data_IF_953172825182
#
_entry.id   IF_953172825182
#
_cell.length_a   1.000
_cell.length_b   1.000
_cell.length_c   1.000
_cell.angle_alpha   90.00
_cell.angle_beta   90.00
_cell.angle_gamma   90.00
#
_symmetry.space_group_name_H-M   'P 1'
#
loop_
_entity.id
_entity.type
_entity.pdbx_description
1 polymer ?
#
# COMPACT_ATOMS: atom_id res chain seq x y z
N UNK A 1 -18.75 -9.81 -3.13
CA UNK A 1 -20.26 -9.87 -2.40
C UNK A 1 -20.86 -10.94 -3.54
N UNK A 2 -21.33 -10.74 -4.87
CA UNK A 2 -21.69 -11.87 -5.15
C UNK A 2 -21.63 -13.11 -4.95
N UNK A 3 -20.27 -14.00 -4.88
CA UNK A 3 -19.83 -15.54 -4.59
C UNK A 3 -20.47 -15.42 -3.49
N UNK A 4 -20.33 -14.29 -1.91
CA UNK A 4 -21.15 -14.59 -0.97
C UNK A 4 -22.47 -14.26 -0.63
N UNK A 5 -23.08 -13.61 -1.19
CA UNK A 5 -24.17 -13.79 -1.74
C UNK A 5 -24.90 -15.53 -2.37
N UNK A 6 -24.36 -15.68 -3.32
CA UNK A 6 -24.49 -17.10 -4.04
C UNK A 6 -24.26 -18.57 -2.93
N UNK A 7 -23.22 -17.80 -2.22
CA UNK A 7 -22.96 -19.17 -1.44
C UNK A 7 -23.58 -19.10 0.47
N UNK A 8 -24.56 -18.05 0.52
CA UNK A 8 -25.60 -18.09 1.44
C UNK A 8 -26.69 -18.39 1.20
N UNK A 9 -27.25 -18.66 0.10
CA UNK A 9 -28.32 -18.88 -1.07
C UNK A 9 -28.09 -20.38 -0.95
N UNK A 10 -27.21 -21.19 -1.47
CA UNK A 10 -26.49 -22.25 -1.84
C UNK A 10 -26.31 -23.07 -0.63
N UNK A 11 -25.89 -22.51 1.13
CA UNK A 11 -25.69 -23.05 2.12
C UNK A 11 -27.33 -23.22 2.52
N UNK A 12 -28.33 -22.31 2.68
CA UNK A 12 -29.51 -22.35 2.88
C UNK A 12 -30.20 -23.71 2.14
N UNK A 13 -29.76 -24.13 0.81
CA UNK A 13 -30.47 -24.98 -0.45
C UNK A 13 -29.99 -26.47 0.19
N UNK A 14 -28.70 -26.61 0.69
CA UNK A 14 -28.05 -27.87 1.64
C UNK A 14 -28.77 -27.87 2.82
N UNK A 15 -28.90 -26.94 3.54
CA UNK A 15 -29.62 -27.13 5.18
C UNK A 15 -31.01 -27.67 4.82
N UNK A 16 -31.62 -26.91 3.86
CA UNK A 16 -32.78 -27.42 3.70
C UNK A 16 -33.57 -28.73 2.69
N UNK A 17 -32.51 -28.89 1.81
CA UNK A 17 -32.59 -29.81 1.30
C UNK A 17 -33.60 -29.63 -0.43
N UNK A 18 -33.95 -27.99 -0.08
CA UNK A 18 -34.78 -27.40 -1.20
C UNK A 18 -34.23 -26.11 -1.70
N UNK A 19 -34.82 -25.52 -2.24
CA UNK A 19 -34.41 -24.12 -2.80
C UNK A 19 -35.03 -23.17 -1.75
N UNK A 20 -34.31 -22.16 -1.31
CA UNK A 20 -34.99 -21.25 -0.23
C UNK A 20 -36.12 -20.11 -0.64
N UNK A 21 -36.78 -20.36 -0.40
CA UNK A 21 -38.21 -18.90 -0.57
C UNK A 21 -37.28 -17.85 -0.74
N UNK A 22 -38.13 -17.08 -1.21
CA UNK A 22 -37.57 -15.43 -1.27
C UNK A 22 -37.58 -14.50 0.21
N UNK A 23 -38.23 -15.42 0.72
CA UNK A 23 -38.81 -14.68 2.57
C UNK A 23 -37.71 -15.40 3.35
N UNK A 24 -37.18 -16.71 3.34
CA UNK A 24 -36.09 -16.73 3.61
C UNK A 24 -35.12 -16.81 3.72
N UNK A 25 -34.82 -16.27 2.52
CA UNK A 25 -33.58 -15.66 2.22
C UNK A 25 -33.31 -14.71 2.37
N UNK A 26 -34.45 -13.82 2.37
CA UNK A 26 -34.25 -12.23 2.60
C UNK A 26 -34.11 -11.94 4.01
N UNK A 27 -34.83 -13.16 4.89
CA UNK A 27 -34.29 -13.32 6.38
C UNK A 27 -32.91 -13.34 6.91
N UNK A 28 -32.27 -14.15 6.11
CA UNK A 28 -31.03 -14.81 6.34
C UNK A 28 -29.69 -13.57 5.60
N UNK A 29 -30.13 -12.71 4.62
CA UNK A 29 -29.63 -12.17 3.94
C UNK A 29 -28.93 -10.61 4.31
N UNK A 30 -30.45 -10.08 5.45
CA UNK A 30 -30.47 -9.11 5.83
C UNK A 30 -29.12 -9.28 6.95
N UNK A 31 -28.92 -9.58 8.35
CA UNK A 31 -27.45 -10.16 9.19
C UNK A 31 -26.62 -10.46 8.28
N UNK A 32 -26.35 -10.86 7.49
CA UNK A 32 -25.31 -11.89 6.37
C UNK A 32 -24.70 -10.56 5.74
N UNK A 33 -25.20 -9.39 5.64
CA UNK A 33 -24.75 -8.15 5.31
C UNK A 33 -24.23 -7.61 5.94
N UNK A 34 -24.01 -7.30 6.74
CA UNK A 34 -23.16 -6.83 8.00
C UNK A 34 -21.91 -7.60 7.89
N UNK A 35 -22.18 -9.33 8.07
CA UNK A 35 -21.32 -9.83 8.30
C UNK A 35 -19.94 -9.83 6.91
N UNK A 36 -20.79 -9.65 5.32
CA UNK A 36 -20.10 -9.56 4.27
C UNK A 36 -19.18 -8.51 3.98
N UNK A 37 -19.48 -7.11 4.84
CA UNK A 37 -18.41 -6.40 4.79
C UNK A 37 -17.41 -6.72 5.25
N UNK A 38 -17.43 -7.19 7.00
CA UNK A 38 -16.27 -7.51 7.63
C UNK A 38 -15.43 -8.28 6.95
N UNK A 39 -15.90 -9.53 6.23
CA UNK A 39 -15.45 -10.37 5.63
C UNK A 39 -14.53 -10.02 4.16
N UNK A 40 -15.52 -8.67 3.51
CA UNK A 40 -14.07 -8.33 2.25
C UNK A 40 -13.01 -7.94 2.80
N UNK A 41 -13.44 -7.00 4.27
CA UNK A 41 -11.97 -6.18 4.72
C UNK A 41 -11.16 -7.46 5.32
N UNK A 42 -11.35 -8.56 5.84
CA UNK A 42 -10.84 -9.91 6.34
C UNK A 42 -10.06 -10.29 5.19
N UNK A 43 -10.54 -10.80 3.82
CA UNK A 43 -9.89 -10.57 2.75
C UNK A 43 -8.71 -9.63 2.20
N UNK A 44 -9.10 -8.93 2.15
CA UNK A 44 -8.24 -7.57 1.84
C UNK A 44 -7.28 -7.21 2.82
N UNK A 45 -7.34 -7.63 3.83
CA UNK A 45 -6.01 -7.97 4.87
C UNK A 45 -5.36 -9.16 4.64
N UNK A 46 -6.11 -10.19 4.34
CA UNK A 46 -5.15 -11.40 4.07
C UNK A 46 -4.50 -11.21 2.73
N UNK A 47 -4.68 -10.06 1.70
CA UNK A 47 -3.62 -9.36 1.08
C UNK A 47 -4.22 -10.82 -0.48
N UNK A 48 -5.63 -11.06 -0.17
CA UNK A 48 -6.03 -11.78 -1.67
C UNK A 48 -6.79 -10.66 -2.71
N UNK A 49 -6.79 -9.71 -2.18
CA UNK A 49 -6.79 -8.59 -3.35
C UNK A 49 -5.77 -7.42 -3.79
N UNK A 50 -4.23 -8.23 -3.40
CA UNK A 50 -3.05 -7.36 -4.02
C UNK A 50 -2.85 -7.60 -5.10
N UNK A 51 -2.09 -7.01 -5.99
CA UNK A 51 -1.53 -7.24 -7.51
C UNK A 51 -0.23 -8.74 -7.51
N UNK A 52 0.03 -8.73 -6.65
CA UNK A 52 1.29 -9.28 -6.47
C UNK A 52 0.94 -11.48 -5.90
N UNK A 53 -0.39 -10.95 -5.45
CA UNK A 53 -0.80 -12.43 -4.21
C UNK A 53 -0.55 -13.43 -5.39
N UNK A 54 -0.68 -13.87 -6.60
CA UNK A 54 -1.11 -14.67 -7.13
C UNK A 54 0.02 -15.68 -7.61
N UNK A 55 1.31 -14.95 -7.32
CA UNK A 55 2.92 -15.90 -7.27
C UNK A 55 3.03 -16.54 -6.94
N UNK A 56 2.37 -17.10 -5.74
CA UNK A 56 1.90 -18.16 -5.02
C UNK A 56 1.05 -19.26 -4.67
N UNK A 57 0.15 -19.27 -5.98
CA UNK A 57 -0.92 -20.00 -6.38
C UNK A 57 -1.06 -21.32 -5.05
N UNK A 58 0.15 -22.01 -5.05
CA UNK A 58 0.12 -23.09 -3.74
C UNK A 58 0.30 -22.56 -2.46
N UNK A 59 -0.04 -21.32 -1.84
CA UNK A 59 -0.15 -20.98 -0.48
C UNK A 59 -1.32 -20.24 -0.72
N UNK A 60 -2.60 -20.72 -1.80
CA UNK A 60 -4.01 -19.52 -1.94
C UNK A 60 -4.67 -20.01 -0.96
N UNK A 61 -4.79 -21.70 -1.02
CA UNK A 61 -6.19 -22.80 -0.37
C UNK A 61 -5.71 -21.99 1.13
N UNK A 62 -4.38 -22.56 1.88
CA UNK A 62 -3.77 -21.86 3.20
C UNK A 62 -4.45 -20.68 3.44
N UNK A 63 -4.23 -19.38 2.78
CA UNK A 63 -4.94 -18.09 3.27
C UNK A 63 -5.68 -17.66 3.21
N UNK A 64 -7.16 -18.40 2.26
CA UNK A 64 -8.30 -18.59 2.18
C UNK A 64 -8.65 -18.72 3.16
N UNK A 65 -8.34 -20.54 3.42
CA UNK A 65 -8.79 -20.96 4.53
C UNK A 65 -8.44 -20.37 6.24
N UNK A 66 -7.35 -19.99 6.13
CA UNK A 66 -6.95 -19.15 7.60
C UNK A 66 -8.16 -17.64 7.75
N UNK A 67 -8.60 -17.04 6.61
CA UNK A 67 -8.84 -15.76 6.66
C UNK A 67 -10.53 -16.34 6.58
N UNK A 68 -11.25 -17.43 5.97
CA UNK A 68 -12.25 -17.78 6.52
C UNK A 68 -12.74 -18.43 7.42
N UNK A 69 -11.79 -19.06 8.66
CA UNK A 69 -12.19 -19.59 9.70
C UNK A 69 -12.00 -18.24 10.94
N UNK A 70 -11.21 -17.48 10.79
CA UNK A 70 -11.15 -16.15 11.04
C UNK A 70 -12.53 -15.00 10.87
N UNK A 71 -13.21 -15.06 9.61
CA UNK A 71 -14.33 -14.69 9.58
C UNK A 71 -15.56 -15.33 9.59
N UNK A 72 -15.23 -16.84 10.30
CA UNK A 72 -16.32 -17.69 11.00
C UNK A 72 -16.21 -17.11 12.35
N UNK A 73 -15.43 -16.86 13.05
CA UNK A 73 -15.26 -16.30 14.79
C UNK A 73 -16.09 -15.26 14.62
N UNK A 74 -15.58 -14.10 13.47
CA UNK A 74 -16.26 -12.99 13.71
C UNK A 74 -17.89 -13.01 13.58
N UNK A 75 -18.20 -13.63 12.37
CA UNK A 75 -19.83 -14.11 12.46
C UNK A 75 -20.39 -15.01 13.43
N UNK A 76 -19.15 -15.76 14.39
CA UNK A 76 -20.30 -16.39 15.35
C UNK A 76 -20.18 -15.23 16.38
N UNK A 77 -19.79 -14.82 16.92
CA UNK A 77 -19.17 -13.56 18.09
C UNK A 77 -20.36 -12.18 17.92
N UNK A 78 -20.97 -11.74 16.51
CA UNK A 78 -21.65 -11.19 15.73
C UNK A 78 -22.58 -11.85 16.12
N UNK A 79 -23.52 -12.85 16.19
CA UNK A 79 -24.60 -13.87 16.38
C UNK A 79 -24.86 -13.83 17.78
N UNK A 80 -23.66 -13.81 18.18
CA UNK A 80 -23.85 -14.33 19.90
C UNK A 80 -24.27 -12.77 20.33
N UNK A 81 -23.84 -11.75 20.32
CA UNK A 81 -24.01 -10.71 20.43
C UNK A 81 -24.96 -9.78 20.21
N UNK A 82 -25.85 -10.02 18.83
CA UNK A 82 -27.03 -9.47 18.42
C UNK A 82 -28.10 -10.43 18.55
N UNK A 83 -28.65 -11.30 19.37
CA UNK A 83 -29.44 -11.84 19.24
C UNK A 83 -30.77 -11.40 18.71
N UNK A 84 -31.12 -10.26 18.24
CA UNK A 84 -32.22 -9.48 17.07
C UNK A 84 -32.52 -10.49 15.81
N UNK A 85 -31.86 -10.97 15.51
CA UNK A 85 -32.50 -11.49 14.08
C UNK A 85 -33.50 -13.13 14.33
N UNK A 86 -33.39 -13.38 15.52
CA UNK A 86 -34.05 -14.71 15.67
C UNK A 86 -33.54 -16.24 14.78
N UNK A 87 -32.74 -15.96 14.56
CA UNK A 87 -31.75 -17.10 13.33
C UNK A 87 -30.71 -17.78 14.36
N UNK A 88 -30.52 -19.27 14.14
CA UNK A 88 -29.91 -19.96 14.60
C UNK A 88 -29.08 -19.71 13.74
N UNK A 89 -27.65 -19.57 13.92
CA UNK A 89 -27.00 -19.91 12.53
C UNK A 89 -25.72 -20.59 12.31
N UNK A 90 -26.21 -21.28 13.73
CA UNK A 90 -24.73 -22.48 13.93
C UNK A 90 -24.71 -23.40 12.94
N UNK A 91 -25.63 -23.89 12.27
CA UNK A 91 -25.69 -25.05 11.33
C UNK A 91 -25.08 -24.48 9.81
N UNK A 92 -26.07 -23.57 9.29
CA UNK A 92 -25.88 -22.39 8.43
C UNK A 92 -24.49 -21.71 8.11
N UNK A 93 -23.90 -21.14 9.23
CA UNK A 93 -22.74 -20.64 9.15
C UNK A 93 -21.49 -21.73 9.52
N UNK A 94 -21.86 -22.89 9.79
CA UNK A 94 -21.00 -24.25 9.40
C UNK A 94 -20.51 -24.38 7.50
N UNK A 95 -22.21 -24.52 6.93
CA UNK A 95 -22.05 -24.88 5.38
C UNK A 95 -21.57 -23.92 4.75
N UNK A 96 -22.12 -22.67 5.65
CA UNK A 96 -21.24 -21.47 4.54
C UNK A 96 -20.22 -21.37 4.80
N UNK A 97 -19.08 -21.83 5.77
CA UNK A 97 -18.07 -21.56 5.74
C UNK A 97 -17.17 -22.81 4.75
N UNK A 98 -17.60 -23.76 4.51
CA UNK A 98 -17.26 -24.89 3.29
C UNK A 98 -17.71 -24.67 2.16
N UNK A 99 -19.00 -23.91 1.80
CA UNK A 99 -19.35 -23.88 0.58
C UNK A 99 -18.50 -22.39 0.30
N UNK A 100 -18.48 -21.41 0.98
CA UNK A 100 -17.86 -20.41 0.23
C UNK A 100 -16.39 -20.26 0.30
N UNK A 101 -15.43 -21.03 1.04
CA UNK A 101 -14.11 -21.48 1.21
C UNK A 101 -13.79 -22.34 -0.17
N UNK A 102 -15.02 -23.00 -1.00
CA UNK A 102 -14.78 -23.55 -2.07
C UNK A 102 -15.21 -22.67 -3.42
N UNK A 103 -15.90 -21.99 -3.26
CA UNK A 103 -16.62 -21.02 -4.09
C UNK A 103 -15.55 -19.65 -4.45
N UNK A 104 -14.87 -19.07 -3.59
CA UNK A 104 -13.65 -18.22 -3.48
C UNK A 104 -12.47 -18.92 -4.21
N UNK A 105 -12.20 -20.39 -3.72
CA UNK A 105 -11.07 -20.61 -4.55
C UNK A 105 -11.34 -21.12 -5.71
N UNK A 106 -12.47 -21.40 -6.44
CA UNK A 106 -12.60 -21.66 -7.40
C UNK A 106 -12.44 -20.40 -8.34
N UNK A 107 -13.20 -19.19 -8.12
CA UNK A 107 -13.10 -18.30 -8.14
C UNK A 107 -11.62 -17.52 -8.46
N UNK A 108 -10.97 -17.83 -7.43
CA UNK A 108 -9.14 -17.32 -7.49
C UNK A 108 -8.69 -18.16 -8.79
N UNK A 109 -8.87 -19.53 -8.44
CA UNK A 109 -8.02 -20.54 -9.71
C UNK A 109 -7.97 -20.02 -11.06
N UNK A 110 -9.95 -20.05 -11.29
CA UNK A 110 -10.53 -19.96 -12.65
C UNK A 110 -11.01 -18.81 -12.96
N UNK A 111 -11.19 -17.87 -11.85
CA UNK A 111 -11.92 -16.37 -12.29
C UNK A 111 -11.11 -15.86 -13.96
N UNK A 112 -9.72 -15.86 -13.32
CA UNK A 112 -8.79 -15.38 -14.16
C UNK A 112 -8.91 -16.00 -15.93
N UNK A 113 -9.36 -17.14 -15.65
CA UNK A 113 -9.38 -17.90 -16.43
C UNK A 113 -11.00 -17.73 -17.79
N UNK A 114 -11.52 -17.62 -16.61
CA UNK A 114 -12.89 -17.21 -17.46
C UNK A 114 -12.74 -15.76 -17.61
N UNK A 115 -12.81 -14.81 -17.45
CA UNK A 115 -12.71 -13.40 -17.52
C UNK A 115 -11.69 -13.06 -18.46
N UNK A 116 -10.88 -13.58 -19.04
CA UNK A 116 -9.61 -13.43 -20.06
C UNK A 116 -8.22 -13.38 -19.58
N UNK A 117 -7.24 -13.91 -19.82
CA UNK A 117 -5.68 -13.26 -20.18
C UNK A 117 -6.60 -13.25 -21.80
N UNK A 118 -6.47 -12.19 -22.15
CA UNK A 118 -5.97 -11.60 -23.26
C UNK A 118 -4.66 -12.21 -24.01
N UNK A 119 -4.75 -12.46 -24.95
CA UNK A 119 -3.07 -12.36 -25.74
C UNK A 119 -2.60 -11.34 -25.40
N UNK A 120 -0.82 -10.86 -24.76
CA UNK A 120 -0.53 -10.18 -24.25
C UNK A 120 -0.19 -9.64 -25.75
N UNK A 121 -0.31 -8.37 -25.47
CA UNK A 121 -0.27 -7.25 -26.71
C UNK A 121 1.44 -6.99 -26.48
N UNK A 122 1.62 -7.04 -27.30
CA UNK A 122 2.98 -6.79 -28.22
C UNK A 122 3.70 -5.47 -27.88
N UNK A 123 4.61 -5.40 -27.44
CA UNK A 123 4.80 -3.57 -27.13
C UNK A 123 6.31 -3.50 -27.11
N UNK A 124 6.43 -2.13 -27.76
CA UNK A 124 8.33 -2.11 -27.85
C UNK A 124 8.25 -0.80 -26.83
N UNK A 125 9.41 -1.14 -25.94
CA UNK A 125 9.62 -0.13 -24.39
C UNK A 125 10.85 0.79 -25.24
N UNK A 126 10.76 2.42 -25.11
CA UNK A 126 11.85 3.35 -25.46
C UNK A 126 11.66 4.07 -24.61
N UNK A 127 13.22 4.09 -23.58
CA UNK A 127 13.39 4.50 -23.01
C UNK A 127 14.89 4.81 -22.15
N UNK A 128 15.38 5.27 -21.06
CA UNK A 128 16.58 5.43 -20.87
C UNK A 128 16.55 4.90 -19.30
N UNK A 129 17.67 4.50 -18.74
CA UNK A 129 18.10 4.83 -17.24
C UNK A 129 17.94 3.05 -16.56
N UNK A 130 18.27 3.09 -15.16
CA UNK A 130 17.26 1.62 -14.84
C UNK A 130 15.78 1.38 -14.69
N UNK A 131 15.41 2.45 -14.35
CA UNK A 131 13.52 2.13 -14.76
C UNK A 131 13.08 1.43 -16.24
N UNK A 132 13.89 1.61 -16.79
CA UNK A 132 13.63 0.81 -18.51
C UNK A 132 13.81 -0.69 -18.08
N UNK A 133 14.64 -0.61 -17.48
CA UNK A 133 15.08 -2.46 -17.22
C UNK A 133 14.78 -3.04 -15.97
N UNK A 134 14.00 -2.17 -15.12
CA UNK A 134 13.73 -2.74 -14.23
C UNK A 134 11.99 -3.30 -14.75
N UNK A 135 11.84 -1.92 -15.56
CA UNK A 135 10.17 -2.43 -16.39
C UNK A 135 10.14 -3.49 -17.08
N UNK A 136 11.30 -3.37 -17.92
CA UNK A 136 11.17 -4.71 -18.92
C UNK A 136 11.13 -5.87 -18.51
N UNK A 137 11.90 -5.99 -17.16
CA UNK A 137 12.25 -7.42 -16.42
C UNK A 137 11.11 -7.62 -15.52
N UNK A 138 9.91 -6.75 -15.46
CA UNK A 138 9.58 -6.76 -14.21
C UNK A 138 8.10 -7.56 -14.99
N UNK A 139 7.90 -6.98 -16.55
CA UNK A 139 6.65 -7.45 -17.36
C UNK A 139 6.95 -8.16 -18.11
N UNK A 140 8.19 -8.61 -18.35
CA UNK A 140 8.56 -9.94 -19.29
C UNK A 140 8.50 -11.12 -18.31
N UNK A 141 9.10 -11.25 -17.15
CA UNK A 141 8.99 -12.53 -16.63
C UNK A 141 7.95 -12.96 -15.13
N UNK A 142 6.86 -11.41 -15.93
CA UNK A 142 5.41 -11.78 -14.84
C UNK A 142 4.20 -11.96 -16.17
N UNK A 143 3.39 -13.10 -16.35
CA UNK A 143 2.49 -13.17 -17.56
C UNK A 143 1.02 -12.45 -16.88
N UNK A 144 0.92 -12.16 -16.08
CA UNK A 144 0.02 -11.04 -15.73
C UNK A 144 -0.31 -10.18 -16.14
N UNK A 145 0.58 -9.30 -16.79
CA UNK A 145 0.81 -7.78 -17.15
C UNK A 145 0.36 -8.61 -18.74
N UNK A 146 -1.17 -7.82 -19.59
CA UNK A 146 -1.36 -8.28 -20.39
C UNK A 146 -0.22 -7.39 -21.56
N UNK A 147 1.02 -7.14 -20.87
CA UNK A 147 1.61 -6.39 -22.25
C UNK A 147 3.22 -7.63 -22.24
N UNK A 148 4.12 -7.10 -23.25
CA UNK A 148 5.24 -8.24 -23.17
C UNK A 148 6.06 -7.05 -23.68
N UNK A 149 7.16 -6.78 -23.54
CA UNK A 149 8.14 -6.44 -24.43
C UNK A 149 8.90 -7.10 -24.70
N UNK A 150 8.84 -6.82 -26.68
CA UNK A 150 9.38 -8.33 -27.46
C UNK A 150 10.76 -7.03 -27.40
N UNK A 151 10.63 -5.82 -27.94
CA UNK A 151 11.84 -5.27 -28.36
C UNK A 151 12.19 -3.51 -26.99
N UNK A 152 13.50 -3.36 -26.93
CA UNK A 152 13.66 -2.04 -26.45
C UNK A 152 14.66 -1.30 -26.96
N UNK A 153 14.22 0.00 -27.11
CA UNK A 153 15.01 1.13 -27.49
C UNK A 153 16.18 1.85 -26.58
N UNK A 154 17.36 1.73 -26.38
CA UNK A 154 17.77 2.47 -25.01
C UNK A 154 18.45 3.56 -25.65
N UNK A 155 17.39 5.13 -25.48
CA UNK A 155 17.73 6.47 -25.98
C UNK A 155 19.18 7.13 -25.21
N UNK A 156 20.21 5.91 -24.31
CA UNK A 156 21.22 6.42 -24.10
C UNK A 156 22.63 6.21 -25.01
N UNK A 157 22.08 5.14 -25.87
CA UNK A 157 23.32 4.58 -26.55
C UNK A 157 22.59 4.82 -28.42
N UNK A 158 22.02 5.40 -28.59
CA UNK A 158 21.09 5.28 -29.61
C UNK A 158 21.71 6.94 -30.28
N UNK A 159 21.69 7.21 -31.47
CA UNK A 159 22.23 8.90 -32.15
C UNK A 159 21.01 8.75 -32.74
N UNK A 160 20.13 10.05 -32.63
CA UNK A 160 18.97 10.88 -32.88
C UNK A 160 18.76 10.52 -34.27
N UNK A 161 19.46 10.41 -35.42
CA UNK A 161 19.48 10.56 -36.80
C UNK A 161 19.02 8.88 -37.34
N UNK A 162 19.50 7.67 -36.58
CA UNK A 162 19.66 6.54 -36.78
C UNK A 162 18.22 5.77 -36.31
N UNK A 163 17.33 6.57 -35.39
CA UNK A 163 16.26 5.73 -34.59
C UNK A 163 15.03 5.89 -35.21
N UNK A 164 14.59 6.68 -36.09
CA UNK A 164 13.15 6.57 -36.95
C UNK A 164 13.31 5.07 -38.03
N UNK A 165 14.32 4.72 -38.64
CA UNK A 165 14.09 3.68 -39.47
C UNK A 165 13.90 1.97 -38.11
N UNK A 166 14.72 2.46 -37.45
CA UNK A 166 14.85 1.20 -36.10
C UNK A 166 13.53 0.92 -35.57
N UNK A 167 13.30 1.80 -35.38
CA UNK A 167 11.80 1.53 -34.64
C UNK A 167 10.75 1.38 -35.58
N UNK A 168 10.51 1.88 -36.68
CA UNK A 168 9.80 1.59 -37.88
C UNK A 168 10.04 0.18 -38.30
N UNK A 169 11.15 -0.25 -38.99
CA UNK A 169 11.43 -1.64 -39.22
C UNK A 169 11.06 -2.69 -37.99
N UNK A 170 11.12 -2.15 -36.69
CA UNK A 170 11.05 -3.08 -35.79
C UNK A 170 9.57 -3.71 -35.24
N UNK A 171 8.84 -2.20 -35.42
CA UNK A 171 7.37 -2.32 -35.57
C UNK A 171 6.68 -3.33 -36.36
N UNK A 172 7.22 -2.88 -37.44
CA UNK A 172 6.35 -4.11 -38.75
C UNK A 172 7.02 -5.46 -38.48
N UNK A 173 8.17 -5.73 -38.44
CA UNK A 173 9.06 -7.04 -38.61
C UNK A 173 8.20 -7.72 -37.25
N UNK A 174 8.20 -7.23 -35.99
CA UNK A 174 7.66 -7.81 -34.91
C UNK A 174 6.18 -8.14 -34.35
N UNK A 175 5.25 -6.93 -35.10
CA UNK A 175 3.90 -7.02 -35.08
C UNK A 175 3.77 -6.10 -33.75
N UNK A 176 4.24 -4.93 -33.60
CA UNK A 176 3.80 -4.46 -32.40
C UNK A 176 2.44 -3.50 -32.46
N UNK A 177 1.89 -3.91 -31.62
CA UNK A 177 0.57 -2.85 -31.36
C UNK A 177 0.51 -1.80 -30.08
N UNK A 178 1.32 -1.80 -28.88
CA UNK A 178 1.71 -0.63 -27.91
C UNK A 178 2.94 -0.27 -28.23
N UNK A 179 3.11 0.90 -27.75
CA UNK A 179 4.61 2.08 -27.80
C UNK A 179 4.71 2.44 -26.51
N UNK A 180 5.51 2.03 -25.69
CA UNK A 180 5.55 2.89 -24.54
C UNK A 180 7.04 3.43 -24.65
N UNK A 181 6.84 5.04 -23.78
CA UNK A 181 7.82 5.62 -24.44
C UNK A 181 7.73 6.62 -22.90
N UNK A 182 9.25 6.97 -22.68
CA UNK A 182 9.76 8.35 -21.96
C UNK A 182 9.07 9.55 -22.59
N UNK A 183 8.32 10.16 -22.59
CA UNK A 183 7.78 11.82 -23.10
C UNK A 183 8.30 12.64 -22.60
N UNK A 184 9.15 12.41 -21.45
CA UNK A 184 9.64 13.26 -20.65
C UNK A 184 11.00 13.60 -21.47
N UNK A 185 11.75 12.84 -21.77
CA UNK A 185 12.97 12.51 -22.58
C UNK A 185 13.19 13.32 -23.54
N UNK A 186 14.23 14.67 -23.40
CA UNK A 186 14.70 15.50 -24.52
C UNK A 186 15.10 15.38 -25.67
N UNK A 187 15.47 13.60 -26.19
CA UNK A 187 15.48 12.62 -27.06
C UNK A 187 14.44 12.61 -27.81
N UNK A 188 13.41 12.11 -27.19
CA UNK A 188 12.38 11.81 -27.83
C UNK A 188 11.42 12.69 -28.35
N UNK A 189 11.53 13.97 -27.88
CA UNK A 189 10.42 15.44 -28.31
C UNK A 189 10.74 15.44 -30.06
N UNK A 190 11.93 15.10 -30.74
CA UNK A 190 12.12 15.51 -32.20
C UNK A 190 11.46 14.91 -33.02
N UNK A 191 11.19 13.10 -32.34
CA UNK A 191 10.81 12.21 -33.23
C UNK A 191 9.15 12.19 -32.97
N UNK A 192 8.26 12.42 -31.66
CA UNK A 192 7.26 12.58 -32.02
C UNK A 192 6.23 12.80 -32.78
N UNK A 193 6.78 14.28 -33.99
CA UNK A 193 5.71 14.24 -35.13
C UNK A 193 5.83 12.61 -35.92
N UNK A 194 7.14 12.34 -36.29
CA UNK A 194 7.09 11.04 -36.91
C UNK A 194 6.31 9.75 -36.42
N UNK A 195 6.37 9.39 -34.88
CA UNK A 195 5.35 8.75 -34.30
C UNK A 195 3.95 8.93 -34.01
N UNK A 196 3.31 10.13 -34.64
CA UNK A 196 2.20 10.30 -34.68
C UNK A 196 1.20 10.34 -35.76
N UNK A 197 1.82 9.71 -37.05
CA UNK A 197 1.31 9.25 -37.89
C UNK A 197 0.88 7.57 -37.76
N UNK A 198 2.01 6.83 -36.86
CA UNK A 198 1.60 5.79 -36.20
C UNK A 198 0.33 5.45 -35.67
N UNK A 199 -0.73 6.56 -34.74
CA UNK A 199 -2.25 6.45 -34.42
C UNK A 199 -2.67 6.14 -35.23
N UNK A 200 -2.72 6.42 -36.77
CA UNK A 200 -3.49 5.78 -37.30
C UNK A 200 -3.44 4.33 -38.04
N UNK A 201 -2.56 3.87 -37.56
CA UNK A 201 -2.05 2.14 -37.87
C UNK A 201 -2.60 1.78 -36.56
N UNK A 202 -3.61 1.84 -35.45
CA UNK A 202 -4.23 1.42 -34.68
C UNK A 202 -3.13 1.18 -33.02
N UNK A 203 -2.02 1.82 -33.47
CA UNK A 203 -0.43 1.25 -32.61
C UNK A 203 -1.06 2.32 -31.13
N UNK A 204 -1.01 1.90 -30.07
CA UNK A 204 -1.32 2.44 -28.67
C UNK A 204 -0.55 3.49 -28.18
N UNK A 205 0.12 4.55 -28.20
CA UNK A 205 0.95 4.97 -27.38
C UNK A 205 0.86 5.15 -25.67
N UNK A 206 1.93 4.84 -24.71
CA UNK A 206 2.10 4.99 -23.35
C UNK A 206 3.11 5.39 -23.08
N UNK A 207 2.79 6.39 -21.86
CA UNK A 207 3.63 6.96 -21.20
C UNK A 207 4.66 5.79 -20.58
N UNK A 208 6.15 5.77 -20.63
CA UNK A 208 6.39 4.82 -19.40
C UNK A 208 6.23 5.32 -17.95
N UNK A 209 6.38 6.39 -17.96
CA UNK A 209 5.76 6.99 -16.45
C UNK A 209 4.67 6.39 -15.84
N UNK A 210 3.48 6.44 -16.72
CA UNK A 210 2.06 5.75 -16.02
C UNK A 210 2.39 4.32 -15.57
N UNK A 211 3.21 3.78 -16.51
CA UNK A 211 3.28 2.14 -16.48
C UNK A 211 4.09 1.60 -15.29
N UNK A 212 5.21 2.50 -15.19
CA UNK A 212 5.76 2.25 -13.86
C UNK A 212 5.58 2.23 -13.16
N UNK A 213 4.55 3.37 -12.42
CA UNK A 213 3.81 3.98 -11.77
C UNK A 213 2.85 2.97 -11.25
N UNK A 214 1.72 2.16 -12.44
CA UNK A 214 0.74 1.68 -12.07
C UNK A 214 1.52 0.09 -12.28
N UNK A 215 2.88 -0.18 -12.28
CA UNK A 215 3.56 -1.56 -11.99
C UNK A 215 4.25 -1.68 -10.79
N UNK A 216 4.53 -0.71 -10.09
CA UNK A 216 5.41 -0.65 -8.94
C UNK A 216 5.09 0.43 -7.96
N UNK A 217 3.80 0.92 -8.26
CA UNK A 217 3.23 1.40 -6.76
C UNK A 217 4.28 2.65 -6.84
N UNK A 218 4.88 2.97 -7.26
CA UNK A 218 5.86 4.06 -6.94
C UNK A 218 6.70 5.00 -8.24
N UNK A 219 7.00 6.15 -8.12
CA UNK A 219 7.54 7.48 -8.36
C UNK A 219 8.98 6.79 -9.26
N UNK A 220 9.17 6.88 -10.59
CA UNK A 220 11.07 6.73 -11.12
C UNK A 220 11.31 8.12 -11.11
N UNK A 221 11.99 8.10 -9.57
CA UNK A 221 12.61 9.30 -9.49
C UNK A 221 13.88 10.06 -10.61
N UNK A 222 14.25 9.12 -11.18
CA UNK A 222 14.92 9.58 -12.53
C UNK A 222 14.56 10.39 -14.04
N UNK A 223 13.45 10.13 -13.66
CA UNK A 223 12.70 10.45 -14.82
C UNK A 223 11.90 11.84 -14.42
N UNK A 224 11.92 12.10 -12.88
CA UNK A 224 11.08 13.59 -12.77
C UNK A 224 11.86 14.55 -12.79
N UNK A 225 11.05 15.71 -13.46
CA UNK A 225 11.76 16.87 -13.57
C UNK A 225 11.19 17.93 -12.84
N UNK A 226 11.10 19.17 -12.54
CA UNK A 226 10.50 20.46 -11.69
C UNK A 226 9.33 20.59 -12.89
N UNK A 227 8.78 20.51 -13.92
CA UNK A 227 7.96 21.10 -14.35
C UNK A 227 7.06 19.83 -14.20
N UNK A 228 7.02 18.50 -13.84
CA UNK A 228 6.02 17.08 -13.65
C UNK A 228 5.35 17.68 -12.07
N UNK A 229 6.46 18.06 -10.86
CA UNK A 229 5.53 18.26 -9.71
C UNK A 229 4.93 19.72 -10.00
N UNK A 230 5.20 20.53 -10.99
CA UNK A 230 4.30 21.90 -10.68
C UNK A 230 2.99 21.49 -11.58
N UNK A 231 2.79 20.16 -12.08
CA UNK A 231 1.84 20.22 -13.25
C UNK A 231 1.03 18.86 -12.23
N UNK A 232 1.59 18.15 -11.10
CA UNK A 232 0.89 17.00 -10.57
C UNK A 232 0.50 16.86 -9.24
N UNK A 233 1.33 18.32 -8.89
CA UNK A 233 1.77 18.14 -7.24
C UNK A 233 1.24 19.74 -7.01
N UNK A 234 0.96 20.57 -7.59
CA UNK A 234 0.77 22.12 -6.98
C UNK A 234 -0.97 22.28 -7.00
N UNK A 235 -2.05 21.43 -7.86
CA UNK A 235 -3.22 21.50 -7.73
C UNK A 235 -3.81 20.27 -6.41
N UNK A 236 -2.48 19.97 -5.98
CA UNK A 236 -3.14 18.53 -4.56
C UNK A 236 -4.10 18.43 -3.22
N UNK A 237 -4.49 20.22 -3.23
CA UNK A 237 -5.26 20.45 -2.37
C UNK A 237 -6.86 20.27 -2.57
N UNK A 238 -7.28 18.90 -1.99
CA UNK A 238 -8.74 18.56 -2.54
C UNK A 238 -9.54 18.93 -1.34
N UNK A 239 -9.71 19.86 -1.22
CA UNK A 239 -10.51 20.60 0.12
C UNK A 239 -11.47 19.56 0.82
N UNK A 240 -12.26 18.53 -0.56
CA UNK A 240 -13.00 17.82 0.82
C UNK A 240 -12.39 16.84 0.83
N UNK A 241 -11.43 16.47 0.11
CA UNK A 241 -10.72 15.02 0.66
C UNK A 241 -9.91 15.27 2.25
N UNK A 242 -8.91 16.52 2.20
CA UNK A 242 -8.85 17.31 3.40
C UNK A 242 -9.20 16.49 4.72
N UNK A 243 -10.96 18.06 4.85
CA UNK A 243 -11.85 17.68 5.59
C UNK A 243 -12.38 16.71 6.31
N UNK A 244 -12.62 15.40 4.83
CA UNK A 244 -12.69 13.85 5.29
C UNK A 244 -11.52 12.94 5.85
N UNK A 245 -10.56 13.09 5.75
CA UNK A 245 -8.98 12.89 5.72
C UNK A 245 -9.47 13.20 7.18
N UNK A 246 -9.26 14.70 7.86
CA UNK A 246 -9.11 15.28 8.91
C UNK A 246 -10.48 14.92 9.68
N UNK A 247 -11.15 14.33 9.04
CA UNK A 247 -12.48 13.77 10.51
C UNK A 247 -12.28 12.55 10.69
N UNK A 248 -12.26 11.72 9.90
CA UNK A 248 -11.35 10.29 9.61
C UNK A 248 -10.17 10.37 10.80
N UNK A 249 -9.10 10.82 11.15
CA UNK A 249 -8.26 11.09 11.91
C UNK A 249 -8.12 11.49 13.14
N UNK A 250 -9.26 12.49 13.19
CA UNK A 250 -9.84 12.90 14.75
C UNK A 250 -10.78 11.61 15.01
N UNK A 251 -12.01 11.27 14.40
CA UNK A 251 -12.78 10.35 15.21
C UNK A 251 -11.84 8.30 14.95
N UNK A 252 -10.90 8.26 14.42
CA UNK A 252 -10.31 7.21 14.81
C UNK A 252 -9.04 7.21 15.65
N UNK A 253 -8.43 8.11 15.62
CA UNK A 253 -7.17 8.95 16.78
C UNK A 253 -8.04 8.83 17.88
N UNK A 254 -9.31 9.49 18.24
CA UNK A 254 -9.84 9.40 19.27
C UNK A 254 -9.95 7.98 19.82
N UNK A 255 -10.73 7.39 19.23
CA UNK A 255 -11.01 5.81 19.59
C UNK A 255 -10.00 4.76 19.90
N UNK A 256 -8.92 5.14 19.19
CA UNK A 256 -7.68 4.42 19.27
C UNK A 256 -7.38 4.66 20.47
N UNK A 257 -6.80 5.75 20.86
CA UNK A 257 -6.28 6.57 21.72
C UNK A 257 -7.16 6.25 23.45
N UNK A 258 -8.80 5.94 23.39
CA UNK A 258 -8.98 5.95 24.59
C UNK A 258 -9.21 4.52 24.61
N UNK A 259 -8.70 3.28 23.44
CA UNK A 259 -8.51 2.21 23.73
C UNK A 259 -7.09 2.14 24.35
N UNK A 260 -6.16 2.86 23.16
CA UNK A 260 -4.61 2.33 24.19
C UNK A 260 -4.68 2.71 25.39
N UNK A 261 -5.58 3.56 26.49
CA UNK A 261 -5.32 4.38 27.82
C UNK A 261 -4.89 2.81 28.47
N UNK A 262 -5.64 1.99 27.91
CA UNK A 262 -5.56 0.54 28.94
C UNK A 262 -4.32 0.21 29.24
N UNK A 263 -3.29 0.03 27.92
CA UNK A 263 -2.15 -0.53 27.93
C UNK A 263 -0.59 1.06 28.51
N UNK A 264 -1.54 2.08 28.75
CA UNK A 264 -0.26 2.85 29.21
C UNK A 264 0.16 2.58 30.96
N UNK A 265 -0.25 1.80 31.84
CA UNK A 265 -0.34 1.74 33.03
C UNK A 265 1.04 0.43 33.04
N UNK A 266 0.42 -0.13 31.99
CA UNK A 266 1.59 -1.41 31.96
C UNK A 266 3.02 -1.06 31.12
N UNK A 267 2.80 -0.24 30.19
CA UNK A 267 4.07 0.54 29.43
C UNK A 267 4.62 1.21 30.83
N UNK A 268 4.28 2.32 31.47
CA UNK A 268 4.90 2.39 33.05
C UNK A 268 5.56 1.69 33.65
N UNK A 269 4.81 0.92 33.83
CA UNK A 269 5.19 -0.06 35.35
C UNK A 269 6.93 -0.87 34.45
N UNK A 270 6.68 -1.23 33.08
CA UNK A 270 7.86 -1.89 32.22
C UNK A 270 8.89 -1.13 32.57
N UNK A 271 8.62 0.25 31.97
CA UNK A 271 9.82 1.31 31.89
C UNK A 271 10.01 1.55 33.74
N UNK A 272 9.71 1.57 34.44
CA UNK A 272 9.66 1.66 36.17
C UNK A 272 10.30 0.69 36.36
N UNK A 273 10.44 -0.66 36.26
CA UNK A 273 10.99 -2.06 36.60
C UNK A 273 12.31 -1.78 36.11
N UNK A 274 12.39 -1.55 35.06
CA UNK A 274 13.68 -1.95 33.84
C UNK A 274 14.69 -0.92 34.46
N UNK A 275 14.62 0.54 34.32
CA UNK A 275 15.60 1.43 34.16
C UNK A 275 15.25 2.86 35.14
N UNK A 276 13.99 2.65 35.93
CA UNK A 276 13.27 3.49 36.17
C UNK A 276 13.28 5.17 35.74
N UNK A 277 14.03 4.76 34.36
CA UNK A 277 13.86 7.10 33.85
C UNK A 277 12.73 7.23 33.27
N UNK A 278 12.63 8.30 32.55
CA UNK A 278 11.43 9.17 32.38
C UNK A 278 10.37 8.29 31.56
N UNK A 279 9.01 7.90 31.73
CA UNK A 279 7.85 7.34 30.93
C UNK A 279 8.21 7.84 29.37
N UNK A 280 8.09 9.46 29.49
CA UNK A 280 7.86 9.79 28.10
C UNK A 280 8.75 10.73 27.46
N UNK A 281 9.37 10.22 26.15
CA UNK A 281 10.44 11.28 25.20
C UNK A 281 9.44 12.19 24.09
N UNK A 282 10.11 13.47 24.21
CA UNK A 282 9.62 13.89 22.96
C UNK A 282 10.88 14.27 22.19
N UNK A 283 10.52 13.92 20.78
CA UNK A 283 11.80 13.95 19.64
C UNK A 283 11.35 15.60 18.62
N UNK A 284 12.02 16.28 18.30
CA UNK A 284 12.26 16.87 16.75
C UNK A 284 12.18 16.63 15.94
N UNK A 285 10.72 16.76 14.93
CA UNK A 285 10.43 15.96 13.57
C UNK A 285 10.40 16.78 12.64
N UNK A 286 10.47 16.48 11.52
CA UNK A 286 10.13 17.70 9.77
C UNK A 286 8.24 17.02 10.07
N UNK A 287 7.78 18.39 10.08
CA UNK A 287 6.32 18.30 9.74
C UNK A 287 5.84 18.71 8.66
N UNK A 288 4.29 19.05 8.42
CA UNK A 288 3.81 20.05 6.86
C UNK A 288 4.57 21.01 7.04
N UNK A 289 5.23 21.25 5.78
CA UNK A 289 5.82 22.28 4.89
C UNK A 289 6.85 22.92 5.83
N UNK A 290 7.75 21.88 5.78
CA UNK A 290 8.82 22.29 7.01
C UNK A 290 8.89 22.24 8.37
N UNK A 291 7.32 22.61 9.11
CA UNK A 291 7.63 23.16 10.16
C UNK A 291 7.88 21.73 11.42
N UNK A 292 8.81 22.25 12.44
CA UNK A 292 9.36 21.52 12.87
C UNK A 292 8.31 21.29 14.41
N UNK A 293 7.69 19.52 14.12
CA UNK A 293 7.06 19.64 15.25
C UNK A 293 6.97 18.51 16.42
N UNK A 294 6.96 18.37 17.51
CA UNK A 294 7.18 17.22 18.57
C UNK A 294 6.30 16.30 18.76
N UNK A 295 6.94 15.05 18.38
CA UNK A 295 6.14 13.83 18.97
C UNK A 295 6.68 13.43 19.70
N UNK A 296 5.41 12.82 20.70
CA UNK A 296 5.71 11.64 22.35
C UNK A 296 5.93 10.63 21.81
N UNK A 297 6.52 9.36 22.69
CA UNK A 297 6.74 8.27 22.73
C UNK A 297 6.64 8.04 23.86
N UNK A 298 6.73 6.34 24.32
CA UNK A 298 7.26 5.88 25.35
C UNK A 298 8.86 5.73 25.47
N UNK A 299 9.62 6.09 26.46
CA UNK A 299 10.86 5.46 27.08
C UNK A 299 11.40 4.23 26.30
N UNK A 300 12.15 3.68 25.19
CA UNK A 300 12.78 2.48 24.65
C UNK A 300 14.34 2.32 24.67
N UNK A 301 14.82 3.60 24.96
CA UNK A 301 16.36 3.89 24.91
C UNK A 301 16.53 4.69 26.36
N UNK A 302 18.28 4.37 26.52
CA UNK A 302 18.83 4.49 28.15
C UNK A 302 18.96 5.90 28.16
N UNK A 303 19.18 6.33 26.64
CA UNK A 303 19.59 7.98 26.07
C UNK A 303 18.80 8.51 25.22
N UNK A 304 18.05 9.27 25.39
CA UNK A 304 17.13 10.18 23.85
C UNK A 304 17.57 10.28 23.15
N UNK A 305 17.34 9.50 22.25
CA UNK A 305 17.59 9.69 20.60
C UNK A 305 17.49 11.17 19.94
N UNK A 306 18.45 12.06 19.77
CA UNK A 306 18.46 13.02 19.37
C UNK A 306 18.78 13.48 17.60
N UNK A 307 19.03 12.03 17.38
CA UNK A 307 19.85 11.90 15.93
C UNK A 307 21.11 12.45 15.81
N UNK A 308 22.20 12.39 17.06
CA UNK A 308 23.00 13.04 17.18
C UNK A 308 23.84 11.58 16.90
N UNK A 309 25.13 11.39 15.47
CA UNK A 309 25.81 10.33 15.46
C UNK A 309 26.69 9.56 16.66
N UNK A 310 27.56 11.07 17.60
CA UNK A 310 28.35 10.46 18.15
C UNK A 310 27.65 9.78 19.91
N UNK A 311 26.61 9.81 20.32
CA UNK A 311 25.94 9.34 21.38
C UNK A 311 25.61 8.33 20.28
N UNK A 312 25.17 7.58 19.85
CA UNK A 312 24.91 6.24 18.98
C UNK A 312 25.94 5.26 19.58
N UNK A 313 26.71 5.45 19.86
CA UNK A 313 27.96 4.33 20.51
C UNK A 313 27.61 4.07 21.93
N UNK A 314 26.59 4.75 22.30
CA UNK A 314 26.39 4.62 24.24
C UNK A 314 25.20 4.02 24.52
N UNK A 315 23.98 4.67 23.07
CA UNK A 315 22.61 3.96 23.15
C UNK A 315 22.41 2.33 23.32
N UNK A 316 21.37 1.84 24.21
CA UNK A 316 21.71 0.78 24.27
C UNK A 316 19.83 1.00 24.58
N UNK A 317 18.86 -0.09 23.77
CA UNK A 317 17.73 -0.44 23.84
C UNK A 317 17.52 -1.07 24.88
N UNK A 318 16.69 -0.79 26.01
CA UNK A 318 16.29 -1.21 27.07
C UNK A 318 15.43 -2.25 26.97
N UNK A 319 15.08 -3.38 28.10
CA UNK A 319 14.79 -4.69 27.93
C UNK A 319 12.86 -4.52 27.84
N UNK A 320 12.32 -3.52 28.72
CA UNK A 320 11.33 -3.19 28.34
C UNK A 320 11.08 -2.78 26.83
N UNK A 321 12.39 -1.40 26.72
CA UNK A 321 12.37 -0.74 25.23
C UNK A 321 12.06 -1.90 24.12
N UNK A 322 12.62 -3.05 24.00
CA UNK A 322 12.81 -3.67 23.26
C UNK A 322 11.53 -4.37 22.92
N UNK A 323 10.50 -4.69 23.90
CA UNK A 323 9.18 -5.54 24.17
C UNK A 323 8.47 -4.08 23.88
N UNK A 324 8.59 -2.76 24.05
CA UNK A 324 7.66 -1.82 23.67
C UNK A 324 7.46 -1.29 21.64
N UNK A 325 8.90 -1.35 21.42
CA UNK A 325 8.95 -1.72 19.70
C UNK A 325 8.89 -2.66 19.14
N UNK A 326 8.47 -3.59 19.72
CA UNK A 326 8.22 -5.04 19.16
C UNK A 326 6.64 -5.22 18.91
N UNK A 327 5.83 -4.54 19.99
CA UNK A 327 4.49 -4.28 19.67
C UNK A 327 4.24 -3.37 19.49
N UNK A 328 5.05 -2.48 19.31
CA UNK A 328 4.34 -0.63 18.77
C UNK A 328 3.91 -0.09 19.75
N UNK A 329 4.03 -0.66 20.75
CA UNK A 329 3.27 0.48 22.01
C UNK A 329 3.82 1.55 22.46
N UNK A 330 5.18 2.09 22.24
CA UNK A 330 5.76 2.80 22.33
C UNK A 330 5.46 3.99 21.22
N UNK A 331 4.66 3.72 20.21
CA UNK A 331 4.03 4.96 19.70
C UNK A 331 2.48 5.59 19.91
N UNK A 332 1.95 4.70 20.82
CA UNK A 332 0.80 4.64 20.83
C UNK A 332 0.79 6.41 21.57
N UNK A 333 1.53 7.23 22.23
CA UNK A 333 0.96 8.79 22.89
C UNK A 333 1.20 9.71 20.94
N UNK A 334 1.67 8.76 20.20
CA UNK A 334 1.48 9.74 19.05
C UNK A 334 -0.21 10.02 18.74
N UNK A 335 -0.91 9.00 18.88
CA UNK A 335 -2.45 9.26 18.95
C UNK A 335 -2.69 10.58 19.25
N UNK A 336 -2.23 11.08 20.26
CA UNK A 336 -2.37 12.86 20.54
C UNK A 336 -1.80 13.65 19.76
N UNK A 337 -0.55 13.92 18.82
CA UNK A 337 -0.59 14.43 17.72
C UNK A 337 -1.06 14.21 16.76
N UNK A 338 -1.22 13.32 16.15
CA UNK A 338 -2.96 13.14 15.33
C UNK A 338 -4.00 13.78 15.75
N UNK A 339 -4.72 13.75 17.06
CA UNK A 339 -5.91 14.34 17.26
C UNK A 339 -5.54 16.26 17.37
N UNK A 340 -4.18 16.36 17.91
CA UNK A 340 -3.82 18.03 17.94
C UNK A 340 -3.75 18.59 16.82
N UNK A 341 -3.74 17.58 15.75
CA UNK A 341 -3.45 18.06 14.18
C UNK A 341 -1.60 18.17 13.35
N UNK A 342 -0.75 17.88 14.56
CA UNK A 342 0.78 17.52 14.02
C UNK A 342 0.74 16.75 13.05
N UNK A 343 0.32 15.78 13.34
CA UNK A 343 0.24 14.92 12.30
C UNK A 343 -1.21 13.65 11.58
N UNK A 344 -0.68 13.13 10.93
CA UNK A 344 -2.60 11.95 10.34
C UNK A 344 -2.33 10.70 10.68
N UNK A 345 -3.10 9.65 10.73
CA UNK A 345 -3.08 8.55 10.82
C UNK A 345 -1.99 8.20 9.50
N UNK A 346 -2.35 8.83 8.07
CA UNK A 346 -1.83 8.22 7.17
C UNK A 346 -0.97 8.99 6.57
N UNK A 347 0.47 9.31 6.03
CA UNK A 347 0.92 9.90 5.86
C UNK A 347 2.62 9.39 5.80
N UNK A 348 3.79 9.83 5.37
CA UNK A 348 5.16 10.30 4.85
C UNK A 348 5.82 9.48 6.63
N UNK A 349 6.49 8.78 6.77
CA UNK A 349 7.41 8.83 8.07
C UNK A 349 7.72 9.83 8.49
N UNK A 350 7.85 10.70 9.50
CA UNK A 350 8.21 11.96 10.02
C UNK A 350 9.95 11.56 10.52
N UNK A 351 10.85 13.13 9.84
CA UNK A 351 12.20 12.40 9.81
C UNK A 351 13.10 13.66 10.86
N UNK A 352 14.17 13.07 11.50
CA UNK A 352 14.66 14.41 12.32
C UNK A 352 15.02 15.33 11.07
N UNK A 353 15.34 16.34 12.16
CA UNK A 353 15.88 17.49 11.13
C UNK A 353 16.84 17.21 10.61
N UNK A 354 17.95 17.13 11.73
CA UNK A 354 19.47 16.42 11.18
C UNK A 354 19.49 15.80 10.29
N UNK A 355 18.81 14.65 9.99
CA UNK A 355 18.74 13.27 8.71
C UNK A 355 17.72 14.42 7.52
N UNK A 356 17.26 15.09 7.88
CA UNK A 356 16.37 15.92 6.37
C UNK A 356 17.69 16.69 5.75
N UNK A 357 18.04 17.62 6.77
CA UNK A 357 19.52 18.08 6.10
C UNK A 357 20.24 17.60 5.47
N UNK A 358 20.56 16.31 5.65
CA UNK A 358 21.84 15.96 4.95
C UNK A 358 20.76 15.08 3.79
N UNK A 359 19.52 14.65 4.14
CA UNK A 359 18.84 14.38 2.70
C UNK A 359 18.53 15.55 1.50
N UNK A 360 18.31 16.32 1.81
CA UNK A 360 18.01 17.24 0.72
C UNK A 360 19.29 17.45 0.16
N UNK A 361 20.65 17.50 1.03
CA UNK A 361 21.56 17.78 -0.35
C UNK A 361 21.97 16.90 -1.28
N UNK A 362 21.40 15.49 -1.05
CA UNK A 362 22.15 14.16 -1.65
C UNK A 362 20.53 14.09 -2.56
N UNK A 363 19.50 13.91 -2.12
CA UNK A 363 18.43 13.51 -2.87
C UNK A 363 17.64 14.79 -3.58
N UNK A 364 17.65 15.28 -4.80
CA UNK A 364 16.81 16.12 -5.50
C UNK A 364 15.60 16.23 -4.90
N UNK A 365 14.61 16.90 -4.93
CA UNK A 365 13.25 16.77 -4.54
C UNK A 365 13.10 16.38 -3.22
N UNK A 366 14.08 16.17 -2.43
CA UNK A 366 13.53 14.94 -0.93
C UNK A 366 12.28 16.27 -0.33
N UNK A 367 12.08 17.57 -0.16
CA UNK A 367 11.60 18.14 0.93
C UNK A 367 10.00 18.59 0.28
N UNK A 368 9.85 17.61 -0.99
CA UNK A 368 8.41 17.72 -1.57
C UNK A 368 7.55 16.85 -0.56
N UNK A 369 8.12 16.14 -0.01
CA UNK A 369 7.49 14.95 1.23
C UNK A 369 7.06 15.51 2.11
N UNK A 370 7.07 16.71 2.37
CA UNK A 370 6.76 17.54 3.61
C UNK A 370 5.68 18.63 3.19
N UNK A 371 4.81 18.71 1.78
CA UNK A 371 3.60 19.36 1.52
C UNK A 371 2.69 18.62 2.28
N UNK A 372 2.34 17.45 2.44
CA UNK A 372 1.18 16.96 3.59
C UNK A 372 1.87 16.47 4.95
N UNK A 373 0.65 15.86 6.17
CA UNK A 373 1.27 16.15 7.40
C UNK A 373 1.60 14.17 7.17
N UNK A 374 3.09 14.30 8.31
CA UNK A 374 3.87 13.09 7.99
C UNK A 374 2.37 11.96 9.04
N UNK A 375 2.60 10.92 9.14
CA UNK A 375 2.12 9.83 8.83
C UNK A 375 2.95 8.91 10.04
N UNK A 376 1.20 8.36 10.93
CA UNK A 376 1.89 7.05 11.97
C UNK A 376 2.30 5.87 11.30
N UNK A 377 1.56 5.66 9.88
CA UNK A 377 1.40 5.01 9.09
C UNK A 377 1.70 5.38 7.81
N UNK A 378 2.41 4.81 6.65
CA UNK A 378 2.63 5.44 5.38
C UNK A 378 2.77 4.26 4.00
N UNK A 379 2.64 4.95 2.99
CA UNK A 379 2.74 4.01 1.58
C UNK A 379 4.31 3.40 1.83
N UNK A 380 5.16 4.59 2.17
CA UNK A 380 6.57 3.74 2.12
C UNK A 380 7.19 2.70 3.43
N UNK A 381 6.03 2.95 4.07
CA UNK A 381 6.25 2.12 5.09
C UNK A 381 5.94 0.44 5.37
N UNK A 382 4.85 0.18 3.80
CA UNK A 382 4.53 -1.29 3.54
C UNK A 382 5.17 -1.97 2.94
N UNK A 383 6.33 -1.19 2.01
CA UNK A 383 6.97 -1.66 1.00
C UNK A 383 8.55 -2.23 1.67
N UNK A 384 8.75 -1.18 2.63
CA UNK A 384 10.60 -1.61 3.34
C UNK A 384 10.14 -1.98 4.57
N UNK A 385 10.82 -3.01 4.76
CA UNK A 385 10.55 -3.51 6.50
C UNK A 385 11.81 -3.37 7.47
N UNK A 386 12.67 -2.99 6.37
CA UNK A 386 13.90 -2.67 6.56
C UNK A 386 13.68 -1.43 7.55
N UNK A 387 14.52 -0.77 8.40
CA UNK A 387 15.16 0.23 9.03
C UNK A 387 15.97 1.04 8.44
N UNK A 388 15.91 2.45 8.32
CA UNK A 388 17.05 3.29 7.13
C UNK A 388 18.55 3.04 7.89
N UNK A 389 19.56 1.86 6.77
CA UNK A 389 20.71 2.01 7.35
C UNK A 389 21.04 3.60 6.85
N UNK A 390 22.08 4.33 8.13
CA UNK A 390 22.29 5.61 7.95
C UNK A 390 23.32 5.68 7.12
N UNK A 391 23.15 5.36 5.72
CA UNK A 391 23.88 5.65 4.71
C UNK A 391 23.25 6.83 3.77
N UNK A 392 23.39 8.17 4.25
CA UNK A 392 22.70 8.98 3.40
C UNK A 392 22.55 9.34 1.91
N UNK A 393 22.92 8.67 1.15
CA UNK A 393 23.27 8.11 -0.19
C UNK A 393 22.60 6.91 -0.64
N UNK A 394 22.10 5.75 0.38
CA UNK A 394 21.56 4.86 0.24
C UNK A 394 20.47 4.50 -0.95
N UNK A 395 19.96 3.84 -2.06
CA UNK A 395 19.35 3.67 -2.56
C UNK A 395 17.93 3.49 -2.45
N UNK A 396 18.01 2.80 -1.32
CA UNK A 396 16.90 2.63 -0.12
C UNK A 396 16.37 3.77 0.10
N UNK A 397 16.57 4.96 0.61
CA UNK A 397 16.11 6.12 0.75
C UNK A 397 15.54 7.09 -0.64
N UNK A 398 16.17 6.60 -1.66
CA UNK A 398 15.40 7.05 -2.78
C UNK A 398 14.41 6.20 -2.95
N UNK A 399 14.29 4.91 -2.65
CA UNK A 399 13.03 4.08 -2.98
C UNK A 399 11.89 4.53 -2.22
N UNK A 400 12.72 4.43 -0.64
CA UNK A 400 11.68 5.21 0.26
C UNK A 400 10.60 6.41 -0.42
N UNK A 401 11.77 7.73 -0.79
CA UNK A 401 10.99 8.45 -1.33
C UNK A 401 9.92 8.45 -2.61
N UNK A 402 10.84 7.38 -3.29
CA UNK A 402 9.34 7.39 -4.98
C UNK A 402 8.30 6.91 -4.20
N UNK A 403 8.06 5.98 -3.16
CA UNK A 403 6.51 5.63 -2.43
C UNK A 403 5.80 6.49 -1.62
N UNK A 404 6.61 7.62 -1.32
CA UNK A 404 6.11 9.06 -0.68
C UNK A 404 5.71 9.72 -1.81
N UNK A 405 6.26 10.13 -2.59
CA UNK A 405 6.01 10.78 -3.72
C UNK A 405 4.81 10.43 -4.31
N UNK A 406 4.59 8.52 -4.71
CA UNK A 406 3.58 8.40 -5.33
C UNK A 406 2.29 8.21 -4.46
N UNK A 407 2.42 8.41 -3.13
CA UNK A 407 1.52 8.59 -1.98
C UNK A 407 1.07 9.98 -2.11
N UNK A 408 1.78 10.97 -2.22
CA UNK A 408 1.51 12.66 -2.40
C UNK A 408 0.68 13.32 -3.47
N UNK A 409 1.49 11.87 -4.78
CA UNK A 409 0.22 12.54 -6.12
C UNK A 409 -0.81 11.88 -6.25
N UNK A 410 -1.10 10.61 -5.17
CA UNK A 410 -2.25 9.58 -5.44
C UNK A 410 -3.38 9.45 -4.04
N UNK A 411 -2.79 10.96 -3.31
CA UNK A 411 -3.76 10.69 -1.77
C UNK A 411 -4.98 10.24 -2.47
N UNK A 412 -5.76 9.42 -1.66
CA UNK A 412 -7.44 9.07 -1.84
C UNK A 412 -7.88 8.50 -0.22
N UNK A 413 -9.33 8.62 0.19
CA UNK A 413 -9.70 7.71 1.23
C UNK A 413 -9.32 6.48 0.60
N UNK A 414 -9.83 5.79 -0.43
CA UNK A 414 -8.91 3.77 -0.73
C UNK A 414 -8.19 4.25 -0.55
N UNK A 415 -6.81 4.70 -0.78
CA UNK A 415 -5.64 4.43 -0.79
C UNK A 415 -5.11 4.61 0.83
N UNK A 416 -5.45 5.44 1.62
CA UNK A 416 -5.45 5.49 2.73
C UNK A 416 -5.96 4.28 3.94
N UNK A 417 -7.77 3.87 3.12
CA UNK A 417 -8.03 2.68 3.71
C UNK A 417 -7.29 1.72 3.19
N UNK A 418 -6.48 1.41 2.29
CA UNK A 418 -5.69 0.58 1.57
C UNK A 418 -4.56 0.43 2.41
N UNK A 419 -3.67 1.59 3.38
CA UNK A 419 -2.53 1.54 4.17
C UNK A 419 -2.70 0.97 5.27
N UNK A 420 -3.96 1.31 6.09
CA UNK A 420 -4.04 1.45 7.17
C UNK A 420 -4.76 -0.23 7.29
N UNK A 421 -5.59 -1.16 6.41
CA UNK A 421 -5.39 -2.11 6.23
C UNK A 421 -4.21 -3.28 6.14
N UNK A 422 -3.06 -2.54 5.04
CA UNK A 422 -2.08 -3.30 5.44
C UNK A 422 -1.08 -3.24 6.45
N UNK A 423 -1.05 -2.20 7.11
CA UNK A 423 -0.73 -2.07 8.36
C UNK A 423 -1.13 -2.36 9.53
N UNK A 424 -2.42 -2.87 9.60
CA UNK A 424 -3.28 -3.59 10.51
C UNK A 424 -2.50 -5.38 10.28
N UNK A 425 -2.28 -5.50 9.00
CA UNK A 425 -2.21 -6.90 8.74
C UNK A 425 -0.62 -7.20 9.04
N UNK A 426 0.09 -5.88 9.06
CA UNK A 426 2.29 -6.39 9.60
C UNK A 426 2.05 -6.46 10.91
N UNK A 427 0.90 -5.84 11.47
CA UNK A 427 0.84 -5.90 13.33
C UNK A 427 0.71 -6.82 13.69
N UNK A 428 -0.51 -7.79 13.17
CA UNK A 428 -1.01 -8.63 13.59
C UNK A 428 -0.26 -10.20 13.09
N UNK A 429 0.27 -10.06 12.11
CA UNK A 429 1.11 -11.01 11.19
C UNK A 429 2.59 -11.21 12.03
N UNK A 430 3.07 -10.06 12.79
CA UNK A 430 4.61 -9.90 13.25
C UNK A 430 6.04 -10.01 12.34
N UNK A 431 5.06 -9.72 11.13
CA UNK A 431 5.81 -9.44 9.49
C UNK A 431 6.41 -8.42 9.69
N UNK A 432 7.17 -7.94 10.64
CA UNK A 432 7.62 -6.63 10.45
C UNK A 432 8.64 -6.54 11.79
N UNK A 433 9.21 -7.55 12.63
CA UNK A 433 9.93 -8.04 13.94
C UNK A 433 11.34 -8.53 13.18
#
# INVERSE_FOLDING_TARGET
ILIFIFALWLSLAIRSGWFPSLAEFYAHLTPFSFIFLTWIFSFFIAGLYEKHTVTLKSKLPNVILKTQIFNSVIAALFFYLVPYFGIAPKTILFIYLFVSFFLVLAWRIYGESLFGFKEREKAILIGSGEEMHDLKDEVNNNYRYSLEFVSSIDLDKIDSLDFQSEILDRIYAEGISIIVIDLLNKKVEPILPHLYNLIFSKIKFVDMHKIYEDIFDRMPLSLLKYNWFLENISFAQRIGYDALKRGTDIGLSFLLGIISLIFYPFAILLIKIDDGGPIFISQERVGRNNKIIKIMKFRSMSVNDDGVTEKEKVRKITRAGSFLRKTRIDELPQLWSVLKGDMSLVGPRPEMPSLVKLYEKEISYYNIRHLIKPGLSGWAQLYHSTPPKFDAGSKETKIKLSYDLYYIKNHSFLLDLKIVLKTLKALLSRSGV
#
